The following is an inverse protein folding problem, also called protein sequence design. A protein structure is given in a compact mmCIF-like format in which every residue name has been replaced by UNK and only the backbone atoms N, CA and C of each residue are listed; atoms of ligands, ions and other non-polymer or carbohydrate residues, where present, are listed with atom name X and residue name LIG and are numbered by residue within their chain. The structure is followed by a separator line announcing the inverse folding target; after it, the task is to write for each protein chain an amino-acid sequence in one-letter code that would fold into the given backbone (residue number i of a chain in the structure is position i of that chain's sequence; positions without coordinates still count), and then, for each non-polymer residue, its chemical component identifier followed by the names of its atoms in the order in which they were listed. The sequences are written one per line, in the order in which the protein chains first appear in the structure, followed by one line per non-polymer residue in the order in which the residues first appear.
data_IF_585993656215
#
_entry.id   IF_585993656215
#
_cell.length_a   1.000
_cell.length_b   1.000
_cell.length_c   1.000
_cell.angle_alpha   90.00
_cell.angle_beta   90.00
_cell.angle_gamma   90.00
#
_symmetry.space_group_name_H-M   'P 1'
#
loop_
_entity.id
_entity.type
_entity.pdbx_description
1 polymer ?
#
# COMPACT_ATOMS: atom_id res chain seq x y z
N UNK A 1 22.27 -2.43 -4.83
CA UNK A 1 21.43 -2.84 -3.52
C UNK A 1 22.19 -3.64 -2.89
N UNK A 2 22.56 -3.36 -1.38
CA UNK A 2 23.46 -4.24 -0.80
C UNK A 2 22.82 -5.48 -0.61
N UNK A 3 23.35 -6.75 -0.83
CA UNK A 3 23.05 -7.85 -0.60
C UNK A 3 22.17 -8.43 -1.97
N UNK A 4 21.83 -7.42 -2.72
CA UNK A 4 21.20 -8.56 -4.13
C UNK A 4 21.90 -8.52 -5.05
N UNK A 5 22.05 -10.06 -5.48
CA UNK A 5 23.13 -10.32 -6.65
C UNK A 5 22.27 -10.65 -7.87
N UNK A 6 23.15 -10.87 -9.24
CA UNK A 6 22.32 -11.27 -10.57
C UNK A 6 23.08 -12.78 -10.89
N UNK A 7 21.77 -13.74 -10.87
CA UNK A 7 22.00 -15.13 -11.34
C UNK A 7 22.68 -15.08 -12.54
N UNK A 8 22.87 -16.22 -13.23
CA UNK A 8 23.63 -16.31 -14.87
C UNK A 8 22.29 -16.23 -15.99
N UNK A 9 21.07 -16.66 -15.45
CA UNK A 9 19.83 -16.08 -15.98
C UNK A 9 19.51 -14.84 -16.20
N UNK A 10 20.28 -13.89 -15.53
CA UNK A 10 19.81 -12.49 -15.76
C UNK A 10 18.66 -12.35 -14.29
N UNK A 11 18.51 -13.02 -13.64
CA UNK A 11 17.33 -12.35 -12.45
C UNK A 11 18.49 -12.07 -10.89
N UNK A 12 17.84 -11.47 -10.49
CA UNK A 12 18.26 -10.77 -9.23
C UNK A 12 17.77 -11.91 -8.19
N UNK A 13 18.43 -12.11 -7.41
CA UNK A 13 18.02 -13.46 -5.90
C UNK A 13 16.88 -12.50 -5.25
N UNK A 14 16.46 -11.72 -5.41
CA UNK A 14 14.85 -11.37 -4.97
C UNK A 14 13.90 -11.90 -5.65
N UNK A 15 13.96 -11.86 -7.27
CA UNK A 15 13.22 -12.66 -7.91
C UNK A 15 13.22 -14.16 -7.76
N UNK A 16 14.67 -14.84 -7.71
CA UNK A 16 14.54 -16.27 -7.52
C UNK A 16 13.45 -16.60 -6.06
N UNK A 17 13.98 -15.55 -5.16
CA UNK A 17 13.56 -16.04 -3.72
C UNK A 17 11.81 -15.81 -3.97
N UNK A 18 11.32 -15.02 -4.56
CA UNK A 18 9.47 -14.45 -4.68
C UNK A 18 9.14 -15.48 -5.17
N UNK A 19 9.76 -16.18 -6.18
CA UNK A 19 9.28 -17.33 -7.53
C UNK A 19 9.28 -18.61 -6.16
N UNK A 20 10.50 -18.86 -5.64
CA UNK A 20 10.58 -20.15 -5.37
C UNK A 20 9.29 -19.83 -3.75
N UNK A 21 9.03 -18.77 -3.09
CA UNK A 21 7.79 -18.68 -2.16
C UNK A 21 6.69 -18.60 -2.93
N UNK A 22 6.12 -18.44 -4.49
CA UNK A 22 4.85 -17.84 -4.56
C UNK A 22 4.15 -19.31 -5.20
N UNK A 23 5.24 -19.99 -5.87
CA UNK A 23 4.82 -21.39 -6.78
C UNK A 23 3.67 -21.87 -5.79
N UNK A 24 3.32 -22.04 -4.45
CA UNK A 24 2.38 -23.01 -3.85
C UNK A 24 1.47 -22.61 -2.72
N UNK A 25 1.59 -21.16 -2.96
CA UNK A 25 0.86 -20.47 -1.87
C UNK A 25 -0.11 -19.22 -2.41
N UNK A 26 -0.23 -19.17 -3.56
CA UNK A 26 -1.22 -17.83 -3.93
C UNK A 26 -2.64 -18.52 -4.40
N UNK A 27 -3.07 -19.45 -4.08
CA UNK A 27 -4.28 -19.65 -4.80
C UNK A 27 -5.14 -20.24 -3.24
N UNK A 28 -4.15 -21.05 -2.21
CA UNK A 28 -4.39 -21.66 -0.75
C UNK A 28 -4.48 -20.18 -0.25
N UNK A 29 -3.79 -18.73 -0.30
CA UNK A 29 -3.72 -17.48 0.12
C UNK A 29 -5.34 -16.48 -0.04
N UNK A 30 -5.47 -16.71 -1.40
CA UNK A 30 -6.82 -16.54 -2.03
C UNK A 30 -7.85 -16.55 -1.37
N UNK A 31 -8.19 -18.18 -1.69
CA UNK A 31 -9.17 -18.63 -0.83
C UNK A 31 -9.28 -18.24 0.71
N UNK A 32 -8.07 -18.81 1.86
CA UNK A 32 -8.04 -18.02 2.58
C UNK A 32 -8.75 -16.26 2.98
N UNK A 33 -8.17 -15.47 2.18
CA UNK A 33 -8.80 -14.11 2.22
C UNK A 33 -9.91 -14.09 2.28
N UNK A 34 -10.94 -15.09 1.25
CA UNK A 34 -12.13 -15.29 0.69
C UNK A 34 -12.72 -16.01 2.02
N UNK A 35 -12.08 -16.59 2.54
CA UNK A 35 -12.55 -16.94 3.85
C UNK A 35 -12.51 -16.28 5.14
N UNK A 36 -11.68 -15.70 5.49
CA UNK A 36 -11.78 -14.85 6.72
C UNK A 36 -12.62 -13.49 6.55
N UNK A 37 -13.04 -13.23 5.10
CA UNK A 37 -13.41 -12.02 4.64
C UNK A 37 -15.72 -12.52 5.16
N UNK A 38 -15.48 -13.84 4.74
CA UNK A 38 -16.80 -14.11 4.33
C UNK A 38 -17.28 -15.06 5.79
N UNK A 39 -16.42 -15.03 6.88
CA UNK A 39 -16.08 -15.13 8.39
C UNK A 39 -16.64 -13.78 9.56
N UNK A 40 -16.30 -12.72 8.72
CA UNK A 40 -16.39 -11.56 9.08
C UNK A 40 -18.05 -11.08 9.23
N UNK A 41 -18.11 -11.16 8.07
CA UNK A 41 -19.71 -10.86 7.90
C UNK A 41 -20.65 -11.67 9.30
N UNK A 42 -20.42 -12.70 9.18
CA UNK A 42 -21.69 -13.85 9.99
C UNK A 42 -21.22 -13.44 11.51
N UNK A 43 -19.97 -12.83 11.99
CA UNK A 43 -19.92 -12.30 13.50
C UNK A 43 -20.52 -11.26 14.18
N UNK A 44 -21.36 -10.75 13.31
CA UNK A 44 -22.51 -9.60 13.79
C UNK A 44 -21.98 -8.79 14.23
N UNK A 45 -20.60 -8.09 13.92
CA UNK A 45 -19.37 -7.11 14.08
C UNK A 45 -20.44 -5.85 13.84
N UNK A 46 -20.28 -4.56 14.15
CA UNK A 46 -20.66 -3.34 13.89
C UNK A 46 -20.33 -2.95 12.39
N UNK A 47 -18.59 -3.44 11.88
CA UNK A 47 -17.78 -3.58 11.05
C UNK A 47 -17.40 -4.78 10.87
N UNK A 48 -17.52 -5.03 9.84
CA UNK A 48 -16.42 -6.56 9.21
C UNK A 48 -14.85 -6.40 9.01
N UNK A 49 -14.76 -5.28 8.49
CA UNK A 49 -13.27 -4.99 8.00
C UNK A 49 -13.31 -3.41 8.16
N UNK A 50 -12.21 -3.24 8.53
CA UNK A 50 -11.85 -1.71 8.22
C UNK A 50 -10.42 -1.50 7.04
N UNK A 51 -10.90 -0.64 6.14
CA UNK A 51 -9.94 -0.26 4.81
C UNK A 51 -9.37 0.90 5.05
N UNK A 52 -7.83 0.80 5.31
CA UNK A 52 -6.88 1.63 5.18
C UNK A 52 -6.64 2.51 3.89
N UNK A 53 -7.75 3.38 3.85
CA UNK A 53 -8.08 4.19 3.02
C UNK A 53 -6.98 5.17 2.59
N UNK A 54 -5.58 5.41 1.65
CA UNK A 54 -5.16 6.56 1.86
C UNK A 54 -5.41 7.06 0.22
N UNK A 55 -6.29 7.12 0.00
CA UNK A 55 -6.84 8.24 -1.30
C UNK A 55 -6.05 8.01 -2.45
N UNK A 56 -5.13 7.35 -2.69
CA UNK A 56 -4.24 6.47 -4.09
C UNK A 56 -5.57 5.40 -4.65
N UNK A 57 -4.85 4.72 -5.88
CA UNK A 57 -5.81 3.99 -6.84
C UNK A 57 -5.76 2.62 -5.94
N UNK A 58 -5.00 2.13 -5.15
CA UNK A 58 -4.94 1.07 -4.86
C UNK A 58 -5.55 0.33 -3.90
N UNK A 59 -5.54 1.45 -2.67
CA UNK A 59 -6.44 1.56 -1.67
C UNK A 59 -7.84 2.05 -1.57
N UNK A 60 -8.60 2.91 -2.87
CA UNK A 60 -9.55 2.86 -3.35
C UNK A 60 -10.27 1.55 -3.93
N UNK A 61 -9.52 1.23 -5.23
CA UNK A 61 -10.06 -0.23 -5.56
C UNK A 61 -10.61 -1.45 -4.44
N UNK A 62 -9.20 -1.40 -3.17
CA UNK A 62 -9.63 -1.95 -1.90
C UNK A 62 -11.11 -2.05 -1.71
N UNK A 63 -11.58 -0.50 -1.04
CA UNK A 63 -12.64 -0.09 -0.95
C UNK A 63 -13.99 -0.74 -2.04
N UNK A 64 -13.65 -0.29 -3.30
CA UNK A 64 -14.77 -0.64 -3.76
C UNK A 64 -14.80 -2.10 -3.90
N UNK A 65 -14.18 -3.10 -3.72
CA UNK A 65 -14.11 -4.96 -3.87
C UNK A 65 -14.98 -5.18 -2.85
N UNK A 66 -14.31 -4.42 -1.40
CA UNK A 66 -14.82 -5.21 -0.26
C UNK A 66 -16.25 -5.13 -0.02
N UNK A 67 -16.65 -3.62 -0.53
CA UNK A 67 -17.99 -2.86 -0.41
C UNK A 67 -18.92 -3.79 -1.06
N UNK A 68 -18.72 -3.62 -2.45
CA UNK A 68 -19.27 -4.33 -3.98
C UNK A 68 -19.42 -5.19 -4.01
N UNK A 69 -18.34 -5.83 -4.44
CA UNK A 69 -18.07 -7.62 -4.64
C UNK A 69 -18.64 -8.32 -3.75
N UNK A 70 -17.85 -8.31 -2.70
CA UNK A 70 -17.95 -8.73 -1.39
C UNK A 70 -19.06 -8.56 -0.44
N UNK A 71 -19.96 -7.47 -0.94
CA UNK A 71 -21.10 -6.72 0.18
C UNK A 71 -20.46 -6.46 1.75
N UNK A 72 -19.37 -6.68 1.96
CA UNK A 72 -18.87 -6.29 3.40
C UNK A 72 -19.10 -5.10 4.13
N UNK A 73 -19.55 -4.84 5.29
CA UNK A 73 -19.75 -3.35 6.09
C UNK A 73 -18.28 -2.49 6.66
N UNK A 74 -17.75 -1.92 5.62
CA UNK A 74 -16.62 -1.41 5.65
C UNK A 74 -16.80 0.08 6.49
N UNK A 75 -15.59 -0.20 7.01
CA UNK A 75 -15.04 1.56 7.65
C UNK A 75 -13.59 1.86 6.76
N UNK A 76 -13.95 2.42 6.34
CA UNK A 76 -12.89 3.09 5.71
C UNK A 76 -12.21 4.53 6.53
N UNK A 77 -10.76 4.04 6.71
CA UNK A 77 -10.29 5.21 7.44
C UNK A 77 -8.96 5.87 7.05
N UNK A 78 -8.55 7.02 6.62
CA UNK A 78 -7.60 7.62 6.00
C UNK A 78 -7.46 8.48 7.26
N UNK A 79 -5.71 8.13 7.74
CA UNK A 79 -4.62 8.90 8.34
C UNK A 79 -3.95 9.97 7.78
N UNK A 80 -4.22 11.45 8.28
CA UNK A 80 -3.80 12.43 7.94
C UNK A 80 -2.37 12.54 8.34
N UNK A 81 -1.25 12.71 7.96
CA UNK A 81 -0.04 13.53 8.35
C UNK A 81 0.39 14.96 8.35
N UNK A 82 -0.58 16.00 7.92
CA UNK A 82 -0.87 17.03 7.68
C UNK A 82 0.11 17.30 6.16
N UNK A 83 0.08 16.73 5.23
CA UNK A 83 0.32 16.45 4.07
C UNK A 83 -0.19 15.78 2.59
N UNK A 84 -1.55 15.47 3.83
CA UNK A 84 -2.82 14.81 2.45
C UNK A 84 -3.28 16.01 1.80
N UNK A 85 -2.80 16.09 0.59
CA UNK A 85 -3.90 17.58 0.03
C UNK A 85 -5.60 17.54 0.24
N UNK A 86 -6.20 18.18 0.30
CA UNK A 86 -7.71 18.28 0.39
C UNK A 86 -8.83 17.61 -0.10
N UNK A 87 -8.23 17.97 -1.73
CA UNK A 87 -8.99 17.30 -2.95
C UNK A 87 -8.62 15.55 -1.93
N UNK A 88 -7.35 14.93 -2.31
CA UNK A 88 -7.89 13.72 -1.40
C UNK A 88 -8.71 13.36 -0.47
N UNK A 89 -8.32 14.34 0.48
CA UNK A 89 -9.45 14.16 1.53
C UNK A 89 -10.96 13.82 1.01
N UNK A 90 -11.16 14.74 0.41
CA UNK A 90 -12.53 15.05 -0.04
C UNK A 90 -12.88 13.78 -0.76
N UNK A 91 -11.95 13.35 -2.24
CA UNK A 91 -12.20 12.16 -2.78
C UNK A 91 -12.48 10.98 -2.30
N UNK A 92 -11.56 10.92 -0.88
CA UNK A 92 -11.66 10.22 0.33
C UNK A 92 -13.57 10.02 0.76
N UNK A 93 -13.86 10.82 1.05
CA UNK A 93 -15.23 11.00 1.51
C UNK A 93 -16.59 11.09 0.74
N UNK A 94 -16.40 11.72 -0.69
CA UNK A 94 -16.91 11.18 -2.05
C UNK A 94 -16.90 10.15 -2.37
N UNK A 95 -15.99 9.02 -1.95
CA UNK A 95 -16.01 7.46 -2.32
C UNK A 95 -17.12 6.82 -1.16
N UNK A 96 -16.77 6.90 0.29
CA UNK A 96 -17.33 6.19 0.41
C UNK A 96 -18.87 6.42 0.51
N UNK A 97 -19.29 8.03 0.74
CA UNK A 97 -20.53 8.50 0.52
C UNK A 97 -21.28 7.63 -0.67
N UNK A 98 -20.80 7.60 -2.15
CA UNK A 98 -20.93 7.06 -2.87
C UNK A 98 -21.47 5.42 -2.50
N UNK A 99 -20.63 4.64 -2.20
CA UNK A 99 -21.11 3.11 -1.75
C UNK A 99 -21.00 2.43 -0.50
N UNK A 100 -21.65 3.81 0.07
CA UNK A 100 -22.49 3.40 1.70
C UNK A 100 -21.38 3.13 2.67
N UNK A 101 -20.05 3.08 2.61
CA UNK A 101 -18.91 2.97 3.52
C UNK A 101 -19.03 4.19 4.09
N UNK A 102 -18.63 3.47 5.72
CA UNK A 102 -17.82 4.55 6.75
C UNK A 102 -17.01 5.38 6.51
N UNK A 103 -16.62 6.82 6.73
CA UNK A 103 -15.68 6.81 6.12
C UNK A 103 -15.23 7.79 7.57
N UNK A 104 -13.78 7.77 8.33
CA UNK A 104 -13.09 8.19 9.24
C UNK A 104 -11.81 8.64 9.36
N UNK A 105 -11.34 10.18 9.43
CA UNK A 105 -10.30 10.43 9.11
C UNK A 105 -9.42 10.13 10.92
N UNK A 106 -8.42 9.71 10.84
CA UNK A 106 -7.44 10.07 11.56
C UNK A 106 -5.99 11.14 11.92
N UNK A 107 -5.52 11.81 12.26
CA UNK A 107 -4.72 12.51 12.02
C UNK A 107 -3.69 13.05 13.54
N UNK A 108 -1.75 13.06 12.77
CA UNK A 108 -0.71 13.21 13.44
C UNK A 108 0.08 14.38 12.81
N UNK A 109 0.86 15.20 13.90
CA UNK A 109 1.36 15.95 12.97
C UNK A 109 2.76 15.53 12.83
N UNK A 110 3.31 15.45 11.34
CA UNK A 110 4.39 14.78 10.96
C UNK A 110 5.42 16.02 10.30
N UNK A 111 5.64 17.23 10.57
CA UNK A 111 5.91 18.19 10.11
C UNK A 111 7.60 18.30 10.26
N UNK A 112 7.58 17.74 12.17
CA UNK A 112 8.93 17.74 12.40
C UNK A 112 10.25 16.83 11.57
N UNK A 113 9.16 15.57 11.57
CA UNK A 113 10.01 14.44 10.86
C UNK A 113 10.52 14.67 9.52
N UNK A 114 9.62 15.55 8.76
CA UNK A 114 9.80 15.71 7.54
C UNK A 114 11.11 16.73 7.42
N UNK A 115 10.86 17.86 8.38
CA UNK A 115 11.87 18.84 8.65
C UNK A 115 13.17 18.48 8.46
N UNK A 116 13.52 17.18 9.37
CA UNK A 116 14.82 16.65 9.98
C UNK A 116 15.53 16.04 8.74
N UNK A 117 14.40 15.03 8.31
CA UNK A 117 14.84 14.60 6.74
C UNK A 117 15.41 15.09 5.37
N UNK A 118 14.62 16.72 5.69
CA UNK A 118 14.83 17.79 4.48
C UNK A 118 16.12 18.19 4.71
N UNK A 119 16.91 18.60 6.19
CA UNK A 119 17.87 19.01 6.52
C UNK A 119 19.11 18.14 6.24
N UNK A 120 19.15 16.42 6.72
CA UNK A 120 19.89 15.60 6.86
C UNK A 120 19.39 14.53 5.92
N UNK A 121 19.09 14.49 4.51
CA UNK A 121 18.85 13.50 3.81
C UNK A 121 19.51 12.35 3.85
N UNK A 122 19.01 10.67 4.18
CA UNK A 122 19.89 9.52 4.21
C UNK A 122 18.68 8.46 4.33
N UNK A 123 19.36 7.36 3.34
CA UNK A 123 18.52 5.82 3.73
C UNK A 123 17.75 5.46 4.69
N UNK A 124 18.29 5.61 6.04
CA UNK A 124 18.05 5.39 7.15
C UNK A 124 16.47 6.71 7.62
N UNK A 125 16.84 7.71 7.20
CA UNK A 125 15.97 8.63 7.89
C UNK A 125 14.69 9.07 6.61
N UNK A 126 14.48 7.98 6.06
CA UNK A 126 13.56 8.29 4.79
C UNK A 126 12.42 8.57 5.94
N UNK A 127 11.66 9.88 5.77
CA UNK A 127 10.20 9.81 6.59
C UNK A 127 9.16 8.85 5.96
N UNK A 128 8.89 8.56 4.69
CA UNK A 128 7.50 7.53 4.50
C UNK A 128 7.87 6.61 5.16
N UNK A 129 9.06 5.87 5.49
CA UNK A 129 9.16 4.51 6.41
C UNK A 129 8.83 4.72 8.43
N UNK A 130 8.85 6.19 8.32
CA UNK A 130 8.58 6.13 9.87
C UNK A 130 7.10 6.41 9.84
N UNK A 131 6.64 7.76 8.97
CA UNK A 131 5.45 7.32 8.56
C UNK A 131 4.49 6.07 8.46
N UNK A 132 5.03 5.11 7.62
CA UNK A 132 4.22 3.85 7.92
C UNK A 132 4.04 3.13 8.90
N UNK A 133 5.09 3.46 9.68
CA UNK A 133 4.93 2.75 10.84
C UNK A 133 3.80 3.42 11.31
N UNK A 134 3.87 4.44 11.75
CA UNK A 134 2.66 5.76 12.77
C UNK A 134 1.22 5.26 12.00
N UNK A 135 1.18 5.22 11.07
CA UNK A 135 -0.19 5.05 10.08
C UNK A 135 -0.68 3.36 10.62
N UNK A 136 0.59 2.39 10.35
CA UNK A 136 -0.23 1.05 11.06
C UNK A 136 -0.80 0.90 12.26
N UNK A 137 0.08 1.86 13.62
CA UNK A 137 0.17 1.54 14.77
C UNK A 137 -1.27 2.15 14.81
N UNK A 138 -2.02 3.75 14.30
CA UNK A 138 -2.96 4.07 14.71
C UNK A 138 -4.32 3.56 14.17
N UNK A 139 -4.17 2.81 13.01
CA UNK A 139 -5.16 1.72 11.84
C UNK A 139 -5.48 0.91 12.75
N UNK A 140 -4.14 0.34 13.57
CA UNK A 140 -4.63 -1.23 14.02
C UNK A 140 -5.16 -0.64 15.73
N UNK A 141 -4.95 0.75 16.55
CA UNK A 141 -5.70 1.17 17.41
C UNK A 141 -7.02 1.04 17.35
N UNK A 142 -7.13 1.95 16.37
CA UNK A 142 -8.52 1.98 16.11
C UNK A 142 -9.48 0.72 15.48
N UNK A 143 -8.73 0.10 15.12
CA UNK A 143 -9.60 -1.13 14.41
C UNK A 143 -9.60 -2.14 15.59
N UNK A 144 -9.21 -2.00 16.69
CA UNK A 144 -9.27 -2.64 18.27
C UNK A 144 -10.37 -1.84 18.96
N UNK A 145 -10.37 -0.55 19.20
CA UNK A 145 -11.21 0.32 19.80
C UNK A 145 -12.83 -0.13 19.07
N UNK A 146 -12.66 -0.47 18.23
CA UNK A 146 -13.86 -0.87 16.96
C UNK A 146 -14.50 -2.23 17.40
N UNK A 147 -13.58 -3.01 17.83
CA UNK A 147 -13.93 -4.62 18.11
C UNK A 147 -13.64 -4.95 16.53
N UNK A 148 -13.25 -4.57 15.94
CA UNK A 148 -12.69 -5.38 14.51
C UNK A 148 -11.33 -5.60 14.24
N UNK A 149 -11.16 -6.98 14.34
CA UNK A 149 -10.02 -7.33 13.98
C UNK A 149 -9.17 -7.53 12.80
N UNK A 150 -9.51 -6.94 12.11
CA UNK A 150 -9.02 -7.39 10.30
C UNK A 150 -9.21 -5.79 9.96
N UNK A 151 -7.90 -5.70 8.73
CA UNK A 151 -7.72 -4.08 8.23
C UNK A 151 -6.42 -4.84 7.35
N UNK A 152 -7.92 -3.92 6.02
CA UNK A 152 -7.64 -4.33 4.63
C UNK A 152 -6.40 -3.27 4.22
N UNK A 153 -5.30 -3.55 3.14
CA UNK A 153 -4.54 -2.66 2.64
C UNK A 153 -4.45 -3.00 1.34
N UNK A 154 -3.83 -1.45 0.43
CA UNK A 154 -4.25 -1.29 -0.70
C UNK A 154 -2.81 -1.68 -1.08
N UNK A 155 -2.11 -2.55 -0.62
CA UNK A 155 -0.64 -2.98 -1.09
C UNK A 155 -0.31 -4.10 -2.14
N UNK A 156 -0.12 -3.94 -3.36
CA UNK A 156 0.33 -4.65 -3.99
C UNK A 156 1.33 -5.87 -4.43
N UNK A 157 2.60 -5.61 -3.35
CA UNK A 157 3.49 -6.39 -3.06
C UNK A 157 3.89 -6.27 -1.66
N UNK A 158 4.58 -7.30 -1.55
CA UNK A 158 5.00 -7.93 -0.14
C UNK A 158 6.02 -7.12 0.11
N UNK A 159 6.55 -6.87 1.23
CA UNK A 159 7.58 -5.87 1.70
C UNK A 159 9.17 -6.68 2.07
N UNK A 160 8.74 -7.69 2.46
CA UNK A 160 10.12 -8.99 2.55
C UNK A 160 9.47 -10.04 2.04
N UNK A 161 10.39 -10.39 1.40
CA UNK A 161 10.51 -12.08 1.27
C UNK A 161 10.44 -12.47 2.06
N UNK A 162 9.99 -13.50 3.13
CA UNK A 162 9.66 -14.23 3.76
C UNK A 162 9.70 -15.71 3.41
N UNK A 163 9.89 -16.60 4.20
CA UNK A 163 9.47 -18.01 3.49
C UNK A 163 7.78 -18.51 3.58
N UNK A 164 7.10 -17.49 4.30
CA UNK A 164 5.83 -17.54 4.07
C UNK A 164 5.59 -16.77 3.69
N UNK A 165 5.47 -16.13 2.15
CA UNK A 165 4.46 -15.00 2.37
C UNK A 165 3.27 -15.54 2.35
N UNK A 166 2.42 -15.14 3.39
CA UNK A 166 1.20 -14.82 4.14
C UNK A 166 0.26 -13.78 3.78
N UNK A 167 0.89 -12.96 2.99
CA UNK A 167 -0.27 -12.00 2.65
C UNK A 167 -0.62 -10.68 4.16
N UNK A 168 -0.43 -11.58 5.12
CA UNK A 168 -1.28 -11.10 6.46
C UNK A 168 -0.13 -10.89 7.34
N UNK A 169 -0.41 -9.89 8.12
CA UNK A 169 1.15 -9.58 9.07
C UNK A 169 -0.43 -9.51 10.54
N UNK A 170 -0.13 -9.58 11.29
CA UNK A 170 -0.71 -9.48 13.42
C UNK A 170 -0.05 -8.49 13.69
N UNK A 171 -0.38 -7.49 14.17
CA UNK A 171 -0.41 -6.17 15.05
C UNK A 171 -0.84 -6.33 16.56
N UNK A 172 0.30 -6.42 17.26
CA UNK A 172 -0.70 -6.29 18.83
C UNK A 172 -0.29 -4.91 19.37
N UNK A 173 -1.63 -4.24 19.41
CA UNK A 173 -1.71 -2.89 20.02
C UNK A 173 -1.21 -2.96 21.30
N UNK A 174 -1.24 -1.18 21.84
CA UNK A 174 -0.79 -0.97 22.94
C UNK A 174 -1.47 -1.90 24.19
N UNK A 175 -3.31 -1.63 23.75
CA UNK A 175 -4.11 -2.57 24.08
C UNK A 175 -3.75 -4.28 24.43
N UNK A 176 -3.01 -4.79 23.80
CA UNK A 176 -2.68 -6.25 23.45
C UNK A 176 -3.91 -6.80 22.56
N UNK A 177 -5.03 -6.21 22.13
CA UNK A 177 -5.63 -6.47 21.07
C UNK A 177 -4.35 -6.74 19.82
N UNK A 178 -4.81 -8.28 18.95
CA UNK A 178 -4.42 -8.54 17.75
C UNK A 178 -5.11 -7.84 16.82
N UNK A 179 -4.92 -7.47 15.37
CA UNK A 179 -5.41 -6.84 14.67
C UNK A 179 -4.43 -7.79 13.28
N UNK A 180 -5.30 -8.29 11.99
CA UNK A 180 -4.90 -8.64 11.08
C UNK A 180 -5.24 -7.61 10.30
N UNK A 181 -3.52 -7.29 9.49
CA UNK A 181 -3.23 -6.53 8.46
C UNK A 181 -3.61 -7.27 6.85
N UNK A 182 -4.49 -7.32 5.99
CA UNK A 182 -4.44 -8.09 4.57
C UNK A 182 -3.56 -7.33 3.69
N UNK A 183 -2.91 -7.27 2.50
CA UNK A 183 -2.40 -7.21 1.57
C UNK A 183 -2.88 -7.41 0.95
N UNK A 184 -4.41 -6.64 -0.34
CA UNK A 184 -6.09 -7.27 -0.61
C UNK A 184 -4.87 -7.59 -2.13
N UNK A 185 -4.65 -6.62 -2.73
CA UNK A 185 -4.34 -6.66 -3.97
C UNK A 185 -3.09 -7.61 -4.27
N UNK A 186 -2.19 -7.87 -3.49
CA UNK A 186 -0.88 -8.56 -3.53
C UNK A 186 -1.82 -10.36 -3.38
N UNK A 187 -2.75 -10.51 -2.36
CA UNK A 187 -3.31 -12.00 -1.93
C UNK A 187 -4.27 -12.33 -3.27
N UNK A 188 -4.98 -11.38 -4.31
CA UNK A 188 -5.38 -11.75 -5.34
C UNK A 188 -4.57 -11.71 -6.26
N UNK A 189 -3.49 -11.12 -6.48
CA UNK A 189 -2.61 -11.46 -7.79
C UNK A 189 -3.12 -10.46 -8.51
N UNK A 190 -4.18 -9.48 -8.11
CA UNK A 190 -4.64 -8.15 -9.34
C UNK A 190 -2.91 -7.76 -9.58
N UNK A 191 -3.15 -7.39 -11.24
CA UNK A 191 -2.57 -6.78 -11.45
C UNK A 191 -2.69 -5.31 -11.63
N UNK A 192 -2.16 -4.08 -12.29
CA UNK A 192 -2.41 -2.24 -12.08
C UNK A 192 -4.03 -2.43 -12.85
N UNK A 193 -4.42 -3.16 -14.11
CA UNK A 193 -5.53 -3.09 -14.88
C UNK A 193 -6.46 -3.27 -14.19
N UNK A 194 -6.50 -4.59 -13.59
CA UNK A 194 -7.76 -4.82 -12.43
C UNK A 194 -8.41 -3.67 -11.43
N UNK A 195 -7.45 -2.86 -11.20
CA UNK A 195 -7.98 -1.68 -10.43
C UNK A 195 -8.76 -1.08 -10.86
N UNK A 196 -9.32 -0.61 -12.09
CA UNK A 196 -10.09 0.08 -13.04
C UNK A 196 -11.21 -0.33 -12.69
N UNK A 197 -11.85 -1.86 -12.53
CA UNK A 197 -13.18 -1.94 -12.62
C UNK A 197 -13.55 -1.09 -11.10
N UNK A 198 -13.02 -1.29 -10.03
CA UNK A 198 -13.58 -0.72 -8.87
C UNK A 198 -13.39 0.64 -8.78
N UNK A 199 -12.40 1.25 -9.42
CA UNK A 199 -11.97 2.89 -9.26
C UNK A 199 -13.10 3.61 -10.29
N UNK A 200 -13.78 2.92 -11.04
CA UNK A 200 -14.67 3.84 -11.70
C UNK A 200 -16.00 3.35 -10.69
N UNK A 201 -16.31 2.31 -10.17
CA UNK A 201 -17.31 2.09 -9.56
C UNK A 201 -17.94 3.27 -7.86
N UNK A 202 -16.40 3.62 -8.18
CA UNK A 202 -16.11 4.09 -6.33
C UNK A 202 -15.85 5.56 -7.00
N UNK A 203 -15.95 6.13 -8.03
CA UNK A 203 -15.82 7.47 -8.81
C UNK A 203 -14.59 7.77 -8.20
N UNK A 204 -12.96 7.40 -7.81
CA UNK A 204 -12.12 7.63 -7.73
C UNK A 204 -11.36 8.59 -9.26
N UNK A 205 -11.51 10.08 -8.62
CA UNK A 205 -10.25 10.59 -9.70
C UNK A 205 -9.12 11.35 -9.71
N UNK A 206 -8.30 11.05 -10.61
CA UNK A 206 -6.79 11.22 -10.22
C UNK A 206 -6.47 12.56 -10.34
N UNK A 207 -6.40 13.38 -9.85
CA UNK A 207 -5.53 15.02 -10.02
C UNK A 207 -4.17 14.52 -10.03
N UNK A 208 -3.13 15.03 -10.68
CA UNK A 208 -2.19 15.24 -10.70
C UNK A 208 -1.66 16.40 -9.67
N UNK A 209 -1.41 15.83 -8.40
CA UNK A 209 -0.31 16.52 -7.74
C UNK A 209 0.97 17.28 -8.40
N UNK A 210 0.40 17.75 -9.85
CA UNK A 210 1.83 18.60 -10.54
C UNK A 210 2.97 18.62 -10.07
N UNK A 211 3.71 17.71 -9.19
CA UNK A 211 4.75 17.64 -8.52
C UNK A 211 5.65 16.26 -8.98
N UNK A 212 6.71 16.48 -9.65
CA UNK A 212 7.06 14.91 -10.02
C UNK A 212 7.38 14.28 -8.99
N UNK A 213 6.85 12.77 -9.00
CA UNK A 213 6.79 12.03 -8.17
C UNK A 213 5.75 11.04 -8.07
N UNK A 214 5.66 9.76 -7.73
CA UNK A 214 4.57 8.64 -8.31
C UNK A 214 3.51 8.69 -7.19
N UNK A 215 3.66 9.50 -5.99
CA UNK A 215 2.25 9.71 -4.99
C UNK A 215 1.54 10.48 -6.28
N UNK A 216 0.75 9.58 -5.48
CA UNK A 216 -1.26 10.63 -6.30
C UNK A 216 -1.60 11.45 -4.67
N UNK A 217 -1.26 10.84 -3.66
CA UNK A 217 -2.19 11.00 -2.16
C UNK A 217 -1.29 11.82 -0.66
N UNK A 218 0.01 12.10 -1.54
CA UNK A 218 0.77 12.76 -0.05
C UNK A 218 1.74 13.60 -1.00
N UNK A 219 2.30 14.63 -0.42
CA UNK A 219 3.53 15.85 -0.97
C UNK A 219 4.69 15.08 -0.56
N UNK A 220 4.73 14.80 1.09
CA UNK A 220 6.12 13.86 1.07
C UNK A 220 7.11 13.63 0.22
N UNK A 221 6.83 12.52 -0.74
CA UNK A 221 7.70 11.80 -1.36
C UNK A 221 8.19 12.49 -2.54
N UNK A 222 7.52 13.79 -3.08
CA UNK A 222 8.23 14.84 -3.81
C UNK A 222 8.86 15.56 -3.44
N UNK A 223 8.46 16.11 -2.31
CA UNK A 223 9.43 17.20 -1.51
C UNK A 223 10.83 16.45 -1.13
N UNK A 224 10.47 14.90 -0.76
CA UNK A 224 11.85 14.65 -0.22
C UNK A 224 12.65 13.49 -2.15
N UNK A 225 12.55 14.01 -2.63
CA UNK A 225 12.85 12.98 -4.33
C UNK A 225 14.42 14.00 -4.31
N UNK A 226 14.30 14.99 -4.48
CA UNK A 226 15.48 15.40 -5.39
C UNK A 226 16.41 15.85 -4.47
N UNK A 227 16.26 15.74 -3.09
CA UNK A 227 16.99 16.15 -1.75
C UNK A 227 17.40 14.02 -0.90
N UNK A 228 16.85 13.55 -1.61
CA UNK A 228 17.27 12.09 -1.07
C UNK A 228 17.86 11.46 -1.89
N UNK A 229 17.75 11.51 -3.98
CA UNK A 229 18.95 11.29 -4.61
C UNK A 229 19.74 11.77 -4.73
N UNK A 230 20.02 13.03 -4.49
CA UNK A 230 21.14 13.46 -4.48
C UNK A 230 22.38 13.24 -3.37
N UNK A 231 21.63 12.97 -1.89
CA UNK A 231 22.46 12.17 -1.24
C UNK A 231 22.53 10.89 -0.99
N UNK A 232 21.92 10.00 -2.03
CA UNK A 232 21.81 8.72 -1.71
C UNK A 232 21.93 7.70 -3.25
N UNK A 233 22.06 8.75 -4.44
CA UNK A 233 22.23 8.28 -5.72
C UNK A 233 20.95 7.35 -6.55
N UNK A 234 20.06 7.23 -5.16
CA UNK A 234 19.13 6.50 -5.85
C UNK A 234 17.64 7.29 -5.54
N UNK A 235 17.01 6.80 -6.49
CA UNK A 235 15.73 7.27 -6.58
C UNK A 235 14.57 6.95 -5.52
N UNK A 236 14.04 7.50 -4.38
CA UNK A 236 13.26 7.06 -3.03
C UNK A 236 12.63 6.07 -3.68
N UNK A 237 12.21 5.82 -4.33
CA UNK A 237 10.43 5.00 -5.05
C UNK A 237 10.93 3.81 -5.73
N UNK A 238 12.39 3.80 -5.91
CA UNK A 238 13.13 2.42 -6.82
C UNK A 238 13.28 0.81 -5.99
N UNK A 239 13.07 0.93 -4.25
CA UNK A 239 12.74 -0.16 -4.42
C UNK A 239 11.17 -0.67 -3.97
N UNK A 240 10.17 0.85 -3.95
CA UNK A 240 8.88 -0.06 -3.94
C UNK A 240 8.56 -0.55 -5.69
N UNK A 241 9.20 -0.12 -6.61
CA UNK A 241 8.89 -0.22 -7.92
C UNK A 241 9.52 -1.75 -8.23
N UNK A 242 10.79 -1.48 -7.52
CA UNK A 242 11.20 -2.90 -7.89
C UNK A 242 10.32 -3.85 -7.25
N UNK A 243 9.70 -3.89 -6.11
CA UNK A 243 8.40 -5.23 -5.11
C UNK A 243 7.46 -5.27 -6.29
N UNK A 244 7.07 -4.22 -6.73
CA UNK A 244 5.81 -4.24 -7.77
C UNK A 244 5.99 -5.41 -8.82
N UNK A 245 7.36 -5.12 -9.82
CA UNK A 245 7.76 -5.78 -10.36
C UNK A 245 8.09 -7.10 -10.21
N UNK A 246 8.87 -7.26 -9.39
CA UNK A 246 8.84 -9.15 -8.73
C UNK A 246 7.42 -8.93 -8.23
N UNK A 247 6.56 -8.66 -7.97
CA UNK A 247 5.32 -9.11 -7.84
C UNK A 247 4.37 -9.21 -8.91
N UNK A 248 4.48 -9.07 -10.00
CA UNK A 248 4.30 -8.51 -11.78
C UNK A 248 2.84 -7.78 -11.63
N UNK A 249 2.76 -6.69 -10.59
CA UNK A 249 1.78 -5.68 -10.29
C UNK A 249 2.25 -4.84 -11.57
N UNK A 250 2.94 -4.54 -12.40
CA UNK A 250 3.77 -3.60 -13.05
C UNK A 250 5.05 -4.23 -14.06
N UNK A 251 4.75 -4.70 -14.93
CA UNK A 251 6.13 -4.73 -15.95
C UNK A 251 7.62 -3.86 -15.48
N UNK A 252 8.21 -4.60 -15.96
CA UNK A 252 9.86 -3.61 -15.81
C UNK A 252 9.80 -2.18 -16.85
N UNK A 253 9.36 -2.05 -17.43
CA UNK A 253 9.23 -1.24 -18.52
C UNK A 253 8.39 0.02 -18.29
N UNK A 254 7.39 -0.42 -17.67
CA UNK A 254 6.65 0.59 -17.07
C UNK A 254 7.20 1.17 -15.64
N UNK A 255 8.13 0.18 -14.81
CA UNK A 255 8.96 0.67 -13.62
C UNK A 255 9.80 1.48 -14.34
N UNK A 256 10.46 1.30 -15.26
CA UNK A 256 11.47 2.31 -15.59
C UNK A 256 11.10 3.31 -15.88
N UNK A 257 9.84 3.75 -16.88
CA UNK A 257 9.26 4.81 -17.27
C UNK A 257 8.97 5.55 -15.80
N UNK A 258 8.36 4.63 -15.14
CA UNK A 258 8.01 5.64 -13.69
C UNK A 258 9.14 6.20 -13.16
N UNK A 259 10.44 5.93 -13.41
CA UNK A 259 11.83 6.48 -12.89
C UNK A 259 12.27 7.39 -13.61
N UNK A 260 11.79 8.05 -14.84
CA UNK A 260 12.23 8.59 -15.72
C UNK A 260 13.50 7.99 -16.47
N UNK A 261 13.78 7.06 -16.24
CA UNK A 261 14.78 6.01 -16.89
C UNK A 261 14.34 5.61 -18.33
N UNK A 262 14.88 6.27 -19.45
CA UNK A 262 14.25 5.83 -21.04
C UNK A 262 14.71 4.89 -20.66
N UNK A 263 14.35 3.89 -21.47
CA UNK A 263 15.12 2.34 -21.57
C UNK A 263 15.98 2.29 -23.15
N UNK A 264 17.44 2.92 -22.97
CA UNK A 264 18.15 2.10 -23.56
C UNK A 264 18.42 0.59 -23.55
N UNK A 265 18.03 0.24 -24.21
CA UNK A 265 17.73 -1.01 -24.07
C UNK A 265 19.10 -1.39 -24.57
N UNK A 266 20.21 -1.73 -23.40
CA UNK A 266 21.31 -2.54 -23.47
C UNK A 266 21.03 -3.90 -23.66
N UNK A 267 20.60 -3.95 -25.26
CA UNK A 267 21.70 -5.42 -26.24
C UNK A 267 22.85 -5.15 -26.13
N UNK A 268 23.68 -6.03 -25.05
CA UNK A 268 25.32 -6.34 -25.22
C UNK A 268 25.00 -7.81 -24.33
#
# INVERSE_FOLDING_TARGET
MPGIYLYSDGRCSMCHAYENARVDARDTLADELKRCLGEASKEGAERDIVVALSGGKDSSAVLGYLTLDLGLNVTAVLVDNGFIPDFVKDNCRHMCERIGAKFTMLGFDFSGDVKAALTSPSSSNYPCNTCSKKFVSMIADFAAEKACGRVALGRNFWARIEPKLTGEKVITTGSGANVSFFSVPFLLGWVRVDLNKWLKEVGWSERNLSIHGLSTNCKVPSMMEKSYHAATGVHPETSLLANEIICGFIDRDAGLEELGVSGESGRG
#
